data_IF_587704920911
#
_entry.id   IF_587704920911
#
_cell.length_a   1.000
_cell.length_b   1.000
_cell.length_c   1.000
_cell.angle_alpha   90.00
_cell.angle_beta   90.00
_cell.angle_gamma   90.00
#
_symmetry.space_group_name_H-M   'P 1'
#
loop_
_entity.id
_entity.type
_entity.pdbx_description
1 polymer ?
#
# COMPACT_ATOMS: atom_id res chain seq x y z
N UNK A 1 6.33 -11.08 12.50
CA UNK A 1 7.21 -11.94 11.89
C UNK A 1 6.94 -13.22 13.20
N UNK A 2 6.09 -12.84 14.10
CA UNK A 2 5.88 -13.91 15.14
C UNK A 2 5.75 -15.66 14.70
N UNK A 3 4.37 -15.38 14.18
CA UNK A 3 4.08 -17.33 13.83
C UNK A 3 5.60 -17.61 12.55
N UNK A 4 6.11 -17.03 11.88
CA UNK A 4 7.00 -17.61 10.87
C UNK A 4 8.47 -17.03 12.18
N UNK A 5 8.68 -17.07 12.64
CA UNK A 5 10.03 -17.52 13.95
C UNK A 5 9.15 -18.56 14.47
N UNK A 6 7.95 -19.16 14.98
CA UNK A 6 7.30 -20.13 15.90
C UNK A 6 7.71 -21.90 15.14
N UNK A 7 7.48 -21.48 13.32
CA UNK A 7 7.49 -22.34 12.43
C UNK A 7 9.16 -22.30 12.19
N UNK A 8 9.50 -21.72 12.18
CA UNK A 8 11.12 -21.87 11.79
C UNK A 8 11.59 -22.97 13.29
N UNK A 9 11.85 -22.80 14.43
CA UNK A 9 11.74 -23.13 15.23
C UNK A 9 11.75 -24.53 15.82
N UNK A 10 9.98 -24.74 15.54
CA UNK A 10 9.72 -25.99 15.59
C UNK A 10 10.18 -26.61 14.30
N UNK A 11 10.87 -26.63 12.54
CA UNK A 11 11.04 -27.46 12.02
C UNK A 11 12.57 -27.73 12.35
N UNK A 12 13.66 -26.35 12.89
CA UNK A 12 14.67 -26.83 13.12
C UNK A 12 15.15 -27.43 13.91
N UNK A 13 13.87 -27.73 15.01
CA UNK A 13 14.56 -28.41 16.40
C UNK A 13 14.30 -30.25 15.61
N UNK A 14 13.46 -30.06 14.55
CA UNK A 14 13.63 -31.63 13.64
C UNK A 14 14.86 -31.67 12.89
N UNK A 15 15.97 -30.91 13.05
CA UNK A 15 16.89 -31.19 11.83
C UNK A 15 16.65 -30.53 10.36
N UNK A 16 15.64 -30.03 10.27
CA UNK A 16 14.99 -29.80 9.11
C UNK A 16 15.86 -28.57 8.59
N UNK A 17 16.08 -28.29 6.82
CA UNK A 17 16.47 -27.57 6.34
C UNK A 17 15.33 -26.67 5.87
N UNK A 18 15.24 -25.17 5.77
CA UNK A 18 14.08 -24.00 5.98
C UNK A 18 14.60 -23.36 4.84
N UNK A 19 14.04 -23.34 3.91
CA UNK A 19 13.42 -22.11 2.88
C UNK A 19 12.24 -21.50 2.97
N UNK A 20 12.08 -20.09 3.10
CA UNK A 20 10.93 -19.08 3.44
C UNK A 20 10.72 -18.40 1.63
N UNK A 21 9.51 -19.16 1.33
CA UNK A 21 9.06 -18.14 0.19
C UNK A 21 8.01 -17.13 0.33
N UNK A 22 7.84 -16.28 0.24
CA UNK A 22 6.66 -15.11 -0.28
C UNK A 22 6.61 -14.80 -1.21
N UNK A 23 5.10 -15.15 -1.18
CA UNK A 23 4.23 -14.91 -2.93
C UNK A 23 2.95 -13.43 -2.49
N UNK A 24 2.73 -13.21 -3.54
CA UNK A 24 1.51 -12.27 -3.47
C UNK A 24 1.16 -11.80 -4.96
N UNK A 25 -0.18 -11.68 -4.49
CA UNK A 25 -0.39 -10.57 -6.27
C UNK A 25 -0.87 -8.91 -6.09
N UNK A 26 -0.84 -8.37 -7.10
CA UNK A 26 -0.75 -6.95 -7.15
C UNK A 26 -0.07 -6.41 -5.81
N UNK A 27 -0.91 -5.98 -5.24
CA UNK A 27 -0.54 -4.96 -3.62
C UNK A 27 0.44 -6.11 -3.06
N UNK A 28 -0.51 -6.86 -2.57
CA UNK A 28 0.31 -8.22 -2.05
C UNK A 28 1.38 -8.81 -2.22
N UNK A 29 2.20 -8.54 -3.81
CA UNK A 29 3.53 -8.74 -4.18
C UNK A 29 4.56 -7.35 -3.68
N UNK A 30 3.58 -6.88 -3.70
CA UNK A 30 4.48 -5.20 -3.56
C UNK A 30 4.75 -5.98 -1.36
N UNK A 31 3.26 -5.69 -1.01
CA UNK A 31 3.87 -5.96 0.75
C UNK A 31 4.43 -7.80 0.64
N UNK A 32 4.98 -8.13 -0.55
CA UNK A 32 5.82 -9.67 -0.02
C UNK A 32 7.48 -9.41 0.10
N UNK A 33 7.63 -8.52 -1.00
CA UNK A 33 8.65 -7.68 -1.13
C UNK A 33 9.16 -7.00 0.27
N UNK A 34 8.20 -6.28 1.11
CA UNK A 34 8.56 -5.27 2.20
C UNK A 34 8.98 -6.21 3.65
N UNK A 35 7.97 -7.47 3.06
CA UNK A 35 7.64 -8.53 4.02
C UNK A 35 9.42 -9.32 4.34
N UNK A 36 9.95 -8.96 3.10
CA UNK A 36 11.36 -10.08 2.62
C UNK A 36 11.99 -9.09 3.57
N UNK A 37 12.19 -7.86 3.78
CA UNK A 37 12.77 -7.13 3.79
C UNK A 37 12.95 -6.99 5.68
N UNK A 38 11.62 -7.04 6.26
CA UNK A 38 11.45 -7.08 7.45
C UNK A 38 11.96 -8.91 8.07
N UNK A 39 12.46 -9.75 7.42
CA UNK A 39 12.14 -11.47 7.39
C UNK A 39 13.79 -11.13 7.49
N UNK A 40 14.29 -10.93 6.29
CA UNK A 40 16.15 -10.67 6.31
C UNK A 40 16.70 -10.12 7.34
N UNK A 41 16.26 -8.93 8.25
CA UNK A 41 16.56 -8.61 9.21
C UNK A 41 15.89 -9.01 10.29
N UNK A 42 14.99 -9.88 10.97
CA UNK A 42 14.48 -9.87 11.77
C UNK A 42 15.31 -11.84 12.15
N UNK A 43 15.50 -12.48 10.87
CA UNK A 43 16.23 -13.86 10.63
C UNK A 43 17.06 -14.15 9.67
N UNK A 44 18.16 -14.16 10.78
CA UNK A 44 19.22 -13.96 9.97
C UNK A 44 19.81 -15.76 9.74
N UNK A 45 20.08 -15.63 8.35
CA UNK A 45 20.76 -16.96 7.97
C UNK A 45 19.36 -17.77 7.05
N UNK A 46 18.60 -17.31 7.30
CA UNK A 46 17.03 -18.23 6.47
C UNK A 46 17.11 -17.76 4.96
N UNK A 47 17.34 -18.68 3.89
CA UNK A 47 17.62 -18.42 2.79
C UNK A 47 16.05 -18.01 2.47
N UNK A 48 15.61 -16.87 1.33
CA UNK A 48 14.49 -16.15 1.53
C UNK A 48 14.52 -16.14 -0.08
N UNK A 49 13.18 -15.64 -0.68
CA UNK A 49 12.74 -16.42 -2.14
C UNK A 49 11.57 -15.22 -2.04
N UNK A 50 11.55 -14.75 -2.91
CA UNK A 50 10.20 -14.02 -3.17
C UNK A 50 9.64 -13.92 -4.54
N UNK A 51 8.00 -14.30 -4.96
CA UNK A 51 7.93 -14.62 -6.29
C UNK A 51 6.54 -14.00 -6.67
N UNK A 52 6.71 -12.18 -6.16
CA UNK A 52 5.54 -11.73 -6.85
C UNK A 52 4.64 -11.48 -8.29
N UNK A 53 3.69 -11.64 -7.84
CA UNK A 53 2.57 -11.92 -9.43
C UNK A 53 1.73 -10.50 -9.73
N UNK A 54 2.31 -10.00 -10.83
CA UNK A 54 1.00 -8.44 -11.18
C UNK A 54 1.66 -6.98 -10.06
N UNK A 55 2.21 -7.83 -9.31
CA UNK A 55 3.03 -6.50 -8.30
C UNK A 55 3.42 -5.02 -8.88
N UNK A 56 3.24 -3.98 -8.33
CA UNK A 56 4.06 -2.40 -8.43
C UNK A 56 5.57 -2.70 -8.49
N UNK A 57 6.10 -1.35 -8.87
CA UNK A 57 7.48 -0.95 -8.31
C UNK A 57 7.55 -0.85 -6.70
N UNK A 58 8.15 -1.73 -6.21
CA UNK A 58 8.19 -0.85 -4.33
C UNK A 58 9.80 -0.39 -4.37
N UNK A 59 10.19 0.35 -3.48
CA UNK A 59 11.77 1.14 -3.41
C UNK A 59 12.03 1.51 -4.69
N UNK A 60 12.88 2.54 -4.25
CA UNK A 60 14.02 2.83 -5.28
C UNK A 60 15.22 2.15 -5.57
N UNK A 61 16.44 2.46 -6.32
CA UNK A 61 17.23 1.65 -6.81
C UNK A 61 18.07 0.70 -5.19
N UNK A 62 18.60 1.97 -4.36
CA UNK A 62 18.66 1.38 -3.43
C UNK A 62 18.33 0.36 -2.66
N UNK A 63 16.89 0.25 -2.80
CA UNK A 63 16.22 -1.04 -1.69
C UNK A 63 16.17 -1.98 -2.37
N UNK A 64 16.48 -2.26 -3.66
CA UNK A 64 16.68 -2.79 -4.51
C UNK A 64 18.47 -3.31 -4.24
N UNK A 65 18.97 -2.54 -4.47
CA UNK A 65 20.53 -2.91 -4.44
C UNK A 65 20.77 -3.97 -2.69
N UNK A 66 19.72 -2.96 -1.91
CA UNK A 66 19.93 -3.81 -0.39
C UNK A 66 19.47 -5.10 0.02
N UNK A 67 18.18 -5.74 -0.70
CA UNK A 67 17.53 -6.86 -0.61
C UNK A 67 18.77 -7.72 -1.59
N UNK A 68 19.22 -7.34 -3.04
CA UNK A 68 20.85 -8.09 -3.22
C UNK A 68 21.47 -8.25 -2.14
N UNK A 69 21.76 -7.10 -1.25
CA UNK A 69 23.15 -7.67 -0.59
C UNK A 69 22.54 -8.41 0.87
N UNK A 70 21.61 -8.67 1.10
CA UNK A 70 21.07 -9.24 2.33
C UNK A 70 21.03 -10.74 1.31
N UNK A 71 20.98 -11.00 0.03
CA UNK A 71 20.83 -12.69 -0.47
C UNK A 71 19.29 -13.10 -0.84
N UNK A 72 18.53 -12.05 -0.63
CA UNK A 72 16.67 -12.11 -1.30
C UNK A 72 17.03 -12.43 -2.78
N UNK A 73 16.33 -13.55 -2.89
CA UNK A 73 16.13 -14.39 -4.65
C UNK A 73 14.61 -14.28 -5.13
N UNK A 74 14.71 -13.17 -5.63
CA UNK A 74 13.24 -12.36 -6.57
C UNK A 74 13.51 -12.74 -7.91
N UNK A 75 12.28 -13.45 -8.22
CA UNK A 75 11.16 -13.74 -9.59
C UNK A 75 9.84 -13.03 -9.90
N UNK A 76 9.96 -12.03 -10.47
CA UNK A 76 8.80 -11.42 -10.87
C UNK A 76 7.98 -11.79 -11.78
N UNK A 77 6.64 -12.24 -11.65
CA UNK A 77 5.70 -12.53 -12.81
C UNK A 77 4.91 -11.27 -13.25
N UNK A 78 5.10 -11.06 -14.72
CA UNK A 78 3.98 -10.21 -14.95
C UNK A 78 3.83 -10.28 -16.22
N UNK A 79 2.69 -9.60 -16.27
CA UNK A 79 1.77 -9.95 -17.80
C UNK A 79 2.00 -8.53 -18.64
N UNK A 80 2.25 -8.82 -19.98
CA UNK A 80 2.66 -7.70 -20.84
C UNK A 80 1.76 -6.63 -21.06
N UNK A 81 0.32 -6.85 -21.09
CA UNK A 81 -0.52 -6.12 -20.66
C UNK A 81 -1.47 -5.43 -19.78
N UNK A 82 -0.37 -6.06 -18.52
CA UNK A 82 -1.07 -5.60 -17.45
C UNK A 82 -0.30 -4.38 -16.79
N UNK A 83 -0.63 -2.99 -16.14
CA UNK A 83 -0.33 -1.41 -16.08
C UNK A 83 0.45 -1.75 -14.76
N UNK A 84 -0.38 -2.60 -13.39
CA UNK A 84 0.09 -2.90 -12.52
C UNK A 84 1.80 -2.30 -12.44
N UNK A 85 2.41 -3.48 -12.70
CA UNK A 85 3.93 -3.42 -12.74
C UNK A 85 4.39 -2.50 -13.63
N UNK A 86 3.85 -1.76 -14.02
CA UNK A 86 4.75 -0.03 -14.73
C UNK A 86 4.09 0.94 -13.68
N UNK A 87 3.39 1.00 -12.72
CA UNK A 87 2.90 1.87 -11.75
C UNK A 87 4.06 1.08 -10.46
N UNK A 88 4.91 2.66 -9.89
CA UNK A 88 4.34 4.09 -10.13
C UNK A 88 5.59 3.99 -11.68
N UNK A 89 5.18 4.98 -12.42
CA UNK A 89 5.42 5.64 -13.35
C UNK A 89 7.35 5.93 -12.84
N UNK A 90 7.89 5.59 -14.01
CA UNK A 90 9.64 6.03 -13.65
C UNK A 90 10.08 7.18 -13.50
N UNK A 91 8.74 8.01 -14.14
CA UNK A 91 8.91 9.63 -14.15
C UNK A 91 8.11 10.28 -13.77
N UNK A 92 6.83 9.34 -12.77
CA UNK A 92 6.22 9.79 -11.49
C UNK A 92 6.94 10.83 -10.42
N UNK A 93 7.28 12.46 -10.63
CA UNK A 93 7.83 13.44 -9.65
C UNK A 93 6.48 13.23 -8.90
N UNK A 94 6.28 12.11 -7.87
CA UNK A 94 5.57 12.25 -7.03
C UNK A 94 6.32 13.08 -5.50
N UNK A 95 5.67 14.04 -4.94
CA UNK A 95 6.02 14.73 -3.78
C UNK A 95 5.63 14.14 -3.09
N UNK A 96 7.23 13.88 -2.02
CA UNK A 96 7.23 13.03 -0.76
C UNK A 96 6.22 13.44 0.16
N UNK A 97 5.82 14.44 0.16
CA UNK A 97 4.96 14.78 0.85
C UNK A 97 3.66 14.00 1.35
N UNK A 98 3.28 13.68 -0.09
CA UNK A 98 1.54 13.06 -0.33
C UNK A 98 2.04 11.37 0.55
N UNK A 99 3.24 11.14 0.83
CA UNK A 99 3.12 10.14 2.21
C UNK A 99 2.37 10.42 3.27
N UNK A 100 2.73 11.81 3.66
CA UNK A 100 2.02 12.31 5.04
C UNK A 100 0.86 12.86 4.77
N UNK A 101 -0.05 12.92 3.20
CA UNK A 101 -1.17 13.00 3.42
C UNK A 101 -2.06 12.65 4.67
N UNK A 102 -1.98 11.44 4.33
CA UNK A 102 -3.15 10.54 5.23
C UNK A 102 -2.43 9.81 6.83
N UNK A 103 -0.91 10.33 6.92
CA UNK A 103 -0.06 8.85 7.83
C UNK A 103 1.41 9.88 8.16
N UNK A 104 1.87 9.19 8.73
CA UNK A 104 3.22 10.01 10.08
C UNK A 104 4.38 8.76 9.50
N UNK A 105 4.35 8.41 8.20
CA UNK A 105 5.88 7.59 8.04
C UNK A 105 6.90 8.37 7.60
N UNK A 106 6.83 9.40 7.21
CA UNK A 106 7.90 10.28 6.74
C UNK A 106 8.74 10.77 8.20
N UNK A 107 10.24 10.56 7.69
CA UNK A 107 11.33 11.50 9.34
C UNK A 107 11.38 13.02 8.86
N UNK A 108 11.52 13.28 10.59
CA UNK A 108 10.70 14.61 11.28
C UNK A 108 11.83 15.75 10.59
N UNK A 109 12.87 15.20 9.92
CA UNK A 109 14.05 15.94 9.06
C UNK A 109 13.64 16.82 8.14
N UNK A 110 12.29 16.37 7.43
CA UNK A 110 11.63 16.78 6.30
C UNK A 110 11.36 17.76 6.33
N UNK A 111 10.94 17.89 7.64
CA UNK A 111 9.42 19.01 7.96
C UNK A 111 8.44 19.19 7.43
N UNK A 112 7.83 17.78 7.07
CA UNK A 112 6.58 17.50 6.50
C UNK A 112 5.53 17.64 7.31
N UNK A 113 4.38 18.02 7.33
CA UNK A 113 3.49 17.55 8.54
C UNK A 113 2.50 16.70 8.36
N UNK A 114 2.33 15.58 9.48
CA UNK A 114 1.64 14.29 9.23
C UNK A 114 0.46 14.61 8.94
N UNK A 115 -0.48 13.42 8.42
CA UNK A 115 -2.32 13.22 8.33
C UNK A 115 -2.32 15.30 7.98
N UNK A 116 -1.81 15.87 7.09
CA UNK A 116 -1.71 17.51 6.89
C UNK A 116 -2.85 17.56 5.97
N UNK A 117 -3.63 16.66 5.03
CA UNK A 117 -4.57 16.73 4.12
C UNK A 117 -6.10 16.89 4.86
N UNK A 118 -6.47 17.82 4.99
CA UNK A 118 -7.69 18.68 5.59
C UNK A 118 -8.61 19.59 4.39
N UNK A 119 -9.74 19.32 4.53
CA UNK A 119 -10.60 19.92 4.07
C UNK A 119 -10.35 21.49 4.71
N UNK A 120 -10.49 22.96 3.68
CA UNK A 120 -10.91 23.96 4.15
C UNK A 120 -11.67 23.52 4.97
N UNK A 121 -11.46 24.30 6.59
CA UNK A 121 -12.80 24.33 8.16
C UNK A 121 -13.15 23.11 8.00
N UNK A 122 -12.62 21.96 7.57
CA UNK A 122 -12.94 20.31 8.10
C UNK A 122 -14.09 20.10 6.97
N UNK A 123 -14.22 20.81 5.88
CA UNK A 123 -15.51 21.10 4.88
C UNK A 123 -16.61 21.51 5.51
N UNK A 124 -16.56 22.51 6.44
CA UNK A 124 -17.58 23.52 6.95
C UNK A 124 -17.77 24.77 5.74
N UNK A 125 -19.45 24.94 5.99
CA UNK A 125 -19.37 25.98 4.87
C UNK A 125 -20.34 27.27 5.56
N UNK A 126 -19.76 28.29 5.67
CA UNK A 126 -20.60 29.29 6.17
C UNK A 126 -21.96 29.30 5.53
N UNK A 127 -23.24 29.78 6.20
CA UNK A 127 -24.71 29.48 5.67
C UNK A 127 -24.86 31.34 5.37
N UNK A 128 -25.73 31.60 5.25
CA UNK A 128 -26.67 32.91 4.96
C UNK A 128 -26.34 34.04 6.13
N UNK A 129 -26.26 33.11 7.12
CA UNK A 129 -26.46 33.87 8.60
C UNK A 129 -25.12 34.34 9.37
N UNK A 130 -24.13 33.62 8.64
CA UNK A 130 -22.85 33.99 8.80
C UNK A 130 -22.37 32.59 9.98
N UNK A 131 -23.20 31.68 9.74
CA UNK A 131 -22.68 30.07 10.74
C UNK A 131 -22.03 29.07 10.31
N UNK A 132 -21.42 28.61 10.72
CA UNK A 132 -20.63 27.31 10.38
C UNK A 132 -21.55 26.25 10.01
N UNK A 133 -21.32 25.72 8.95
CA UNK A 133 -22.45 24.42 8.70
C UNK A 133 -22.06 23.48 8.01
N UNK A 134 -22.60 22.43 8.34
CA UNK A 134 -21.98 21.35 7.19
C UNK A 134 -23.11 21.13 5.92
N UNK A 135 -22.20 20.98 4.77
CA UNK A 135 -23.20 21.60 3.61
C UNK A 135 -23.66 20.62 3.51
N UNK A 136 -25.16 20.61 2.96
CA UNK A 136 -26.66 19.52 2.56
C UNK A 136 -25.70 18.83 1.39
N UNK A 137 -26.23 17.77 1.98
CA UNK A 137 -25.43 16.94 0.59
C UNK A 137 -26.46 16.97 -0.66
N UNK A 138 -25.82 16.60 -1.55
CA UNK A 138 -26.53 16.83 -3.13
C UNK A 138 -27.98 15.38 -3.04
N UNK A 139 -28.94 15.79 -3.75
CA UNK A 139 -29.77 14.96 -3.56
C UNK A 139 -29.66 13.50 -4.14
N UNK A 140 -29.17 13.44 -4.87
CA UNK A 140 -28.18 12.18 -5.44
C UNK A 140 -27.20 11.30 -4.68
N UNK A 141 -26.81 12.31 -3.31
CA UNK A 141 -25.89 11.48 -2.18
C UNK A 141 -26.90 10.55 -1.27
N UNK A 142 -28.11 11.52 -1.13
CA UNK A 142 -29.06 10.79 -0.05
C UNK A 142 -29.82 9.40 -0.73
N UNK A 143 -29.28 8.27 0.12
CA UNK A 143 -29.45 7.17 0.26
C UNK A 143 -31.18 7.47 0.30
N UNK A 144 -31.82 7.16 -1.17
CA UNK A 144 -33.60 7.22 -1.28
C UNK A 144 -33.97 5.65 -1.33
N UNK A 145 -34.83 5.12 -0.25
CA UNK A 145 -35.37 3.57 -0.34
C UNK A 145 -36.40 3.41 -1.52
N UNK A 146 -36.54 4.68 -2.66
CA UNK A 146 -36.92 4.14 -4.01
C UNK A 146 -35.77 4.30 -5.30
N UNK A 147 -35.85 3.43 -5.61
CA UNK A 147 -34.69 3.23 -6.57
C UNK A 147 -35.35 4.15 -8.05
N UNK A 148 -34.75 5.22 -8.28
CA UNK A 148 -35.36 5.86 -9.49
C UNK A 148 -35.97 5.10 -10.43
N UNK A 149 -37.15 5.09 -10.46
CA UNK A 149 -38.58 4.68 -11.48
C UNK A 149 -37.98 5.80 -12.69
N UNK A 150 -37.31 5.68 -13.95
CA UNK A 150 -37.18 6.00 -14.85
C UNK A 150 -38.35 6.86 -15.24
N UNK A 151 -38.08 8.27 -15.10
CA UNK A 151 -39.13 8.92 -16.28
C UNK A 151 -38.94 8.50 -17.37
N UNK A 152 -39.81 7.57 -18.17
CA UNK A 152 -40.05 7.56 -19.48
C UNK A 152 -41.10 6.69 -19.70
N UNK A 153 -42.25 7.05 -19.68
CA UNK A 153 -43.24 6.94 -20.30
C UNK A 153 -44.59 8.83 -20.32
N UNK A 154 -44.74 8.82 -21.38
CA UNK A 154 -46.25 10.15 -21.72
C UNK A 154 -45.55 11.06 -22.13
N UNK A 155 -45.07 11.13 -23.42
CA UNK A 155 -45.75 12.29 -24.36
C UNK A 155 -45.13 11.64 -26.09
#
# INVERSE_FOLDING_TARGET
>A
MEEVNRLIKFYKAKGEEIRFTITGHSLGGALALLNAYEATTSISGLPISVIPFGAPRVGNLAFKEKLDEMGVKTLRIVLKQDIVPKFPRWNAQRDVALVNKATDMLIKELRIPKIWYQLPYKGLVLNKHGRWVKPSREPEDVPSPLSVASKNELH
#
